data_IF_152839320465
#
_entry.id   IF_152839320465
#
_cell.length_a   1.000
_cell.length_b   1.000
_cell.length_c   1.000
_cell.angle_alpha   90.00
_cell.angle_beta   90.00
_cell.angle_gamma   90.00
#
_symmetry.space_group_name_H-M   'P 1'
#
loop_
_entity.id
_entity.type
_entity.pdbx_description
1 polymer ?
#
# COMPACT_ATOMS: atom_id res chain seq x y z
N UNK A 1 -9.58 -2.75 -9.78
CA UNK A 1 -8.62 -3.44 -10.82
C UNK A 1 -7.42 -4.21 -9.95
N UNK A 2 -7.02 -5.36 -10.10
CA UNK A 2 -6.03 -5.93 -9.51
C UNK A 2 -4.49 -5.99 -10.08
N UNK A 3 -3.69 -6.50 -9.80
CA UNK A 3 -2.22 -6.50 -9.94
C UNK A 3 -1.78 -6.45 -11.79
N UNK A 4 -2.13 -8.04 -11.43
CA UNK A 4 -2.35 -8.55 -13.10
C UNK A 4 -3.03 -8.17 -13.99
N UNK A 5 -3.98 -7.08 -14.42
CA UNK A 5 -4.97 -6.87 -14.87
C UNK A 5 -3.75 -4.97 -15.19
N UNK A 6 -3.37 -4.43 -14.00
CA UNK A 6 -2.48 -3.08 -14.64
C UNK A 6 -1.23 -3.04 -14.32
N UNK A 7 -0.45 -4.64 -14.93
CA UNK A 7 1.18 -4.79 -14.92
C UNK A 7 1.23 -4.75 -16.66
N UNK A 8 0.42 -5.63 -17.01
CA UNK A 8 0.71 -5.53 -18.60
C UNK A 8 0.56 -4.35 -19.50
N UNK A 9 -0.34 -3.45 -18.79
CA UNK A 9 -0.33 -1.86 -19.16
C UNK A 9 0.99 -1.22 -19.11
N UNK A 10 1.64 -1.03 -17.66
CA UNK A 10 2.54 -1.16 -17.12
C UNK A 10 3.94 -1.25 -17.87
N UNK A 11 4.20 -2.79 -18.13
CA UNK A 11 5.33 -2.96 -18.83
C UNK A 11 5.41 -2.45 -20.03
N UNK A 12 4.17 -2.33 -20.71
CA UNK A 12 4.33 -1.26 -22.39
C UNK A 12 4.76 -0.13 -22.68
N UNK A 13 4.66 1.02 -21.18
CA UNK A 13 4.98 1.97 -21.27
C UNK A 13 6.12 2.56 -20.42
N UNK A 14 7.19 2.69 -21.00
CA UNK A 14 8.49 2.97 -20.05
C UNK A 14 8.36 3.89 -19.01
N UNK A 15 7.55 4.69 -19.54
CA UNK A 15 7.41 6.06 -18.25
C UNK A 15 6.84 5.47 -17.20
N UNK A 16 5.88 4.64 -17.30
CA UNK A 16 4.87 4.27 -16.42
C UNK A 16 5.79 3.18 -15.24
N UNK A 17 6.66 2.46 -16.17
CA UNK A 17 7.47 1.01 -15.54
C UNK A 17 8.28 1.93 -14.66
N UNK A 18 8.90 2.65 -14.96
CA UNK A 18 10.06 3.41 -14.45
C UNK A 18 9.25 3.93 -12.54
N UNK A 19 8.34 4.33 -13.13
CA UNK A 19 7.35 4.87 -12.15
C UNK A 19 7.34 4.04 -11.26
N UNK A 20 6.53 2.70 -11.79
CA UNK A 20 6.44 1.51 -10.59
C UNK A 20 7.72 0.95 -10.15
N UNK A 21 8.57 0.88 -10.14
CA UNK A 21 9.90 0.46 -9.85
C UNK A 21 10.73 1.37 -9.12
N UNK A 22 10.64 2.53 -9.38
CA UNK A 22 10.46 3.35 -8.22
C UNK A 22 9.68 3.52 -6.89
N UNK A 23 9.16 3.34 -7.23
CA UNK A 23 7.53 3.11 -6.23
C UNK A 23 7.99 1.64 -4.91
N UNK A 24 8.19 0.37 -5.70
CA UNK A 24 8.84 -0.47 -4.81
C UNK A 24 9.61 -0.29 -4.24
N UNK A 25 10.92 0.58 -5.32
CA UNK A 25 12.03 0.72 -4.09
C UNK A 25 11.88 1.57 -2.91
N UNK A 26 10.80 2.92 -3.20
CA UNK A 26 10.59 3.60 -2.49
C UNK A 26 9.83 2.74 -0.89
N UNK A 27 9.45 1.68 -1.41
CA UNK A 27 8.37 1.27 -0.45
C UNK A 27 9.45 0.43 0.61
N UNK A 28 9.81 -0.41 0.13
CA UNK A 28 11.26 -1.23 0.63
C UNK A 28 11.93 -0.44 1.64
N UNK A 29 12.22 1.07 1.58
CA UNK A 29 12.83 1.50 1.79
C UNK A 29 12.20 1.78 3.17
N UNK A 30 11.19 2.50 3.04
CA UNK A 30 9.86 2.66 4.09
C UNK A 30 9.87 1.63 5.04
N UNK A 31 9.47 0.27 4.78
CA UNK A 31 9.56 -0.92 5.07
C UNK A 31 10.76 -0.72 6.46
N UNK A 32 11.67 -1.13 5.61
CA UNK A 32 12.81 -0.60 6.89
C UNK A 32 12.48 0.10 8.05
N UNK A 33 12.14 1.48 7.94
CA UNK A 33 11.76 2.70 8.85
C UNK A 33 10.86 1.48 9.83
N UNK A 34 9.52 1.11 9.21
CA UNK A 34 8.49 0.59 9.90
C UNK A 34 9.22 -0.73 10.89
N UNK A 35 9.73 -1.58 10.46
CA UNK A 35 10.49 -2.53 10.94
C UNK A 35 11.01 -2.42 12.35
N UNK A 36 11.97 -1.39 12.11
CA UNK A 36 12.87 -0.90 12.78
C UNK A 36 12.36 -0.55 13.75
N UNK A 37 11.26 0.75 13.81
CA UNK A 37 10.53 1.18 15.10
C UNK A 37 9.87 0.18 15.65
N UNK A 38 9.04 -1.24 14.92
CA UNK A 38 8.67 -2.10 15.66
C UNK A 38 9.68 -2.87 16.63
N UNK A 39 10.83 -2.99 15.90
CA UNK A 39 12.23 -3.75 16.62
C UNK A 39 12.42 -2.88 17.92
N UNK A 40 12.77 -1.81 18.02
CA UNK A 40 12.73 -0.83 19.29
C UNK A 40 11.68 -1.17 19.99
N UNK A 41 10.10 -0.45 19.84
CA UNK A 41 8.96 -0.94 20.40
C UNK A 41 9.16 -2.71 21.25
N UNK A 42 9.55 -3.65 20.68
CA UNK A 42 9.50 -4.57 21.36
C UNK A 42 10.61 -4.86 22.39
N UNK A 43 11.58 -4.00 22.27
CA UNK A 43 12.59 -4.13 23.45
C UNK A 43 13.31 -5.62 23.57
N UNK A 44 13.44 -6.13 22.54
CA UNK A 44 14.31 -7.34 22.56
C UNK A 44 12.75 -8.51 23.08
N UNK A 45 11.86 -7.98 23.02
CA UNK A 45 11.12 -9.36 23.45
C UNK A 45 10.02 -9.56 22.56
N UNK A 46 9.39 -10.63 21.86
CA UNK A 46 10.46 -11.87 22.00
C UNK A 46 12.01 -12.13 21.27
N UNK A 47 12.56 -12.75 21.72
CA UNK A 47 14.09 -13.00 20.75
C UNK A 47 14.12 -13.20 19.61
N UNK A 48 13.22 -14.40 19.28
CA UNK A 48 13.26 -14.94 18.36
C UNK A 48 12.42 -14.23 17.00
N UNK A 49 11.62 -13.47 17.71
CA UNK A 49 10.43 -12.27 16.37
C UNK A 49 11.95 -11.34 16.08
N UNK A 50 12.48 -10.44 17.51
CA UNK A 50 13.26 -9.70 16.86
C UNK A 50 14.38 -9.75 16.24
N UNK A 51 14.93 -11.64 16.40
CA UNK A 51 15.72 -11.94 15.02
C UNK A 51 15.24 -11.37 13.96
N UNK A 52 13.92 -12.21 13.74
CA UNK A 52 13.16 -12.83 11.93
C UNK A 52 13.06 -11.33 11.92
N UNK A 53 12.37 -10.28 12.65
CA UNK A 53 12.84 -9.00 12.13
C UNK A 53 13.85 -8.15 11.46
N UNK A 54 14.90 -8.58 12.17
CA UNK A 54 16.28 -7.71 11.73
C UNK A 54 16.97 -8.23 10.37
N UNK A 55 16.29 -10.17 10.36
CA UNK A 55 16.79 -10.41 9.24
C UNK A 55 15.91 -9.64 8.06
N UNK A 56 14.63 -9.55 8.26
CA UNK A 56 13.78 -8.85 7.18
C UNK A 56 14.07 -7.56 7.18
N UNK A 57 14.85 -6.44 7.78
CA UNK A 57 15.05 -5.34 7.54
C UNK A 57 16.59 -5.59 7.01
N UNK A 58 16.91 -6.58 6.69
CA UNK A 58 18.23 -6.52 6.08
C UNK A 58 17.73 -6.92 4.81
N UNK A 59 16.71 -7.81 4.35
CA UNK A 59 16.32 -8.24 2.63
C UNK A 59 15.65 -6.90 2.41
N UNK A 60 15.01 -5.74 3.04
CA UNK A 60 14.20 -4.70 2.50
C UNK A 60 15.29 -3.89 2.13
N UNK A 61 16.31 -3.37 3.03
CA UNK A 61 17.36 -2.73 2.80
C UNK A 61 18.25 -3.00 1.05
N UNK A 62 18.16 -4.51 0.93
CA UNK A 62 19.17 -5.34 -0.30
C UNK A 62 17.79 -4.70 -1.08
N UNK A 63 16.62 -5.29 -1.30
CA UNK A 63 15.78 -5.03 -1.86
C UNK A 63 15.81 -3.77 -2.84
N UNK A 64 15.65 -2.81 -1.59
CA UNK A 64 15.87 -1.21 -1.86
C UNK A 64 17.33 -1.07 -2.63
N UNK A 65 18.36 -2.04 -2.24
CA UNK A 65 19.58 -1.48 -3.13
C UNK A 65 19.55 -1.91 -4.12
N UNK A 66 19.18 -3.27 -4.37
CA UNK A 66 18.90 -3.87 -5.87
C UNK A 66 18.07 -3.14 -6.73
N UNK A 67 17.00 -2.50 -6.73
CA UNK A 67 15.86 -1.93 -7.34
C UNK A 67 16.64 0.01 -7.60
N UNK A 68 17.01 0.29 -6.46
CA UNK A 68 18.10 1.36 -6.59
C UNK A 68 19.10 1.51 -7.90
N UNK A 69 20.03 0.76 -7.99
CA UNK A 69 21.11 0.15 -8.73
C UNK A 69 20.02 0.05 -10.16
N UNK A 70 19.36 -0.68 -10.00
CA UNK A 70 18.21 -1.22 -11.54
C UNK A 70 18.06 0.82 -12.15
N UNK A 71 17.43 1.00 -11.31
CA UNK A 71 16.82 2.46 -11.36
C UNK A 71 17.96 3.31 -11.82
N UNK A 72 19.05 3.09 -11.77
CA UNK A 72 20.15 3.95 -12.02
C UNK A 72 20.29 3.61 -13.21
N UNK A 73 20.83 2.78 -13.44
CA UNK A 73 20.98 1.79 -14.90
C UNK A 73 20.28 2.04 -15.69
N UNK A 74 18.96 1.91 -15.80
CA UNK A 74 18.36 2.25 -16.55
C UNK A 74 17.87 4.11 -16.98
N UNK A 75 18.67 5.01 -15.61
CA UNK A 75 18.56 6.20 -16.24
C UNK A 75 17.25 7.19 -15.18
N UNK A 76 16.67 6.33 -14.86
CA UNK A 76 15.47 6.74 -14.06
C UNK A 76 15.60 8.03 -12.90
N UNK A 77 14.59 8.16 -12.60
CA UNK A 77 14.57 9.16 -11.73
C UNK A 77 14.09 8.50 -9.89
N UNK A 78 15.04 8.74 -9.56
CA UNK A 78 14.60 7.88 -7.98
C UNK A 78 14.14 8.63 -6.83
N UNK A 79 13.79 10.13 -7.31
CA UNK A 79 13.14 10.79 -5.74
C UNK A 79 12.01 10.34 -5.58
N UNK A 80 11.45 11.02 -4.98
CA UNK A 80 10.13 10.30 -4.29
C UNK A 80 8.93 10.49 -5.70
N UNK A 81 7.91 8.90 -5.28
CA UNK A 81 7.69 8.59 -6.58
C UNK A 81 6.15 9.38 -6.53
N UNK A 82 5.73 9.92 -7.68
CA UNK A 82 4.84 10.96 -8.08
C UNK A 82 3.64 10.13 -7.30
N UNK A 83 2.57 10.89 -6.84
CA UNK A 83 0.66 10.16 -6.33
C UNK A 83 0.70 10.06 -5.16
N UNK A 84 -0.50 9.88 -4.35
CA UNK A 84 -0.78 9.40 -3.13
C UNK A 84 -0.16 8.39 -3.12
N UNK A 85 0.67 8.34 -1.79
CA UNK A 85 1.35 7.00 -1.09
C UNK A 85 0.53 6.02 -0.45
N UNK A 86 1.01 4.81 -0.96
CA UNK A 86 0.19 4.10 -0.52
C UNK A 86 0.48 3.70 0.72
N UNK A 87 1.53 3.35 0.93
CA UNK A 87 1.79 3.63 2.58
C UNK A 87 1.68 4.17 3.59
N UNK A 88 2.35 5.62 3.38
CA UNK A 88 1.34 6.84 4.28
C UNK A 88 -0.66 6.95 4.33
N UNK A 89 -1.33 6.37 3.14
CA UNK A 89 -2.48 6.29 3.67
C UNK A 89 -3.21 4.65 4.55
N UNK A 90 -2.17 4.04 4.18
CA UNK A 90 -2.16 2.33 5.51
C UNK A 90 -1.57 3.45 6.91
N UNK A 91 -0.51 3.91 7.04
CA UNK A 91 0.14 4.55 7.85
C UNK A 91 -1.30 5.43 8.66
N UNK A 92 -1.75 6.19 8.00
CA UNK A 92 -2.87 7.07 8.62
C UNK A 92 -4.30 6.36 9.17
N UNK A 93 -4.34 5.25 8.55
CA UNK A 93 -5.69 4.35 8.44
C UNK A 93 -5.65 3.11 9.87
N UNK A 94 -4.23 2.71 10.17
CA UNK A 94 -3.87 2.09 11.40
C UNK A 94 -4.10 3.19 12.35
N UNK A 95 -4.56 2.18 13.37
CA UNK A 95 -4.70 3.39 14.95
C UNK A 95 -3.49 3.28 15.67
N UNK A 96 -2.14 4.11 15.21
CA UNK A 96 -0.87 3.91 16.39
C UNK A 96 -0.93 4.06 17.70
N UNK A 97 -1.61 4.63 18.01
CA UNK A 97 -1.83 5.18 19.70
C UNK A 97 -2.19 4.29 20.38
N UNK A 98 -3.47 3.45 19.95
CA UNK A 98 -3.83 2.01 20.92
C UNK A 98 -2.97 1.12 21.22
N UNK A 99 -1.31 0.99 20.67
CA UNK A 99 -0.17 0.24 20.70
C UNK A 99 0.83 0.60 21.50
N UNK A 100 0.57 2.05 22.24
CA UNK A 100 1.53 2.43 23.38
C UNK A 100 1.26 2.29 24.63
N UNK A 101 -0.06 1.59 25.31
CA UNK A 101 -0.91 1.55 26.16
C UNK A 101 -0.03 0.38 26.99
N UNK A 102 0.76 0.56 28.31
CA UNK A 102 1.19 -0.62 29.01
C UNK A 102 0.11 -1.90 29.65
N UNK A 103 0.36 -2.65 29.00
CA UNK A 103 -0.73 -3.95 29.11
C UNK A 103 -1.66 -4.24 27.59
N UNK A 104 -1.22 -3.32 26.77
CA UNK A 104 -1.84 -3.64 25.62
C UNK A 104 -0.52 -4.11 24.09
N UNK A 105 0.81 -4.67 25.31
CA UNK A 105 2.06 -4.94 24.11
C UNK A 105 1.50 -6.50 23.63
N UNK A 106 0.64 -7.26 23.58
CA UNK A 106 0.35 -8.55 22.69
C UNK A 106 -0.77 -8.14 21.53
N UNK A 107 -1.45 -7.03 21.77
CA UNK A 107 -2.79 -6.61 20.88
C UNK A 107 -2.02 -5.72 19.80
N UNK A 108 -0.95 -4.71 20.47
CA UNK A 108 -0.05 -4.31 19.60
C UNK A 108 1.27 -5.33 18.70
N UNK A 109 1.39 -5.89 19.34
CA UNK A 109 2.63 -7.35 19.01
C UNK A 109 1.60 -8.06 17.21
N UNK A 110 0.20 -8.39 17.82
CA UNK A 110 -0.81 -8.81 16.99
C UNK A 110 -0.96 -7.72 15.71
N UNK A 111 -1.35 -6.91 15.65
CA UNK A 111 -1.40 -5.28 15.44
C UNK A 111 -0.47 -5.52 13.93
N UNK A 112 0.95 -5.27 14.64
CA UNK A 112 1.96 -5.15 13.62
C UNK A 112 2.87 -6.40 12.95
N UNK A 113 2.33 -7.60 13.33
CA UNK A 113 2.45 -8.42 12.30
C UNK A 113 0.96 -8.76 11.66
N UNK A 114 0.19 -8.10 11.76
CA UNK A 114 -0.63 -8.76 10.61
C UNK A 114 -0.76 -7.19 9.59
N UNK A 115 -0.03 -6.37 10.09
CA UNK A 115 -0.07 -5.43 9.08
C UNK A 115 1.02 -5.31 7.97
N UNK A 116 2.31 -5.90 8.63
CA UNK A 116 3.70 -6.43 8.02
C UNK A 116 3.25 -7.41 6.57
N UNK A 117 2.08 -8.73 7.29
CA UNK A 117 2.11 -9.88 6.25
C UNK A 117 0.56 -9.54 5.18
N UNK A 118 -0.28 -8.70 5.99
CA UNK A 118 -0.98 -8.03 4.24
C UNK A 118 -0.22 -6.66 3.59
N UNK A 119 0.76 -6.11 4.05
CA UNK A 119 1.41 -5.92 2.98
C UNK A 119 2.32 -6.32 1.99
N UNK A 120 3.39 -7.47 2.80
CA UNK A 120 4.11 -8.59 2.23
C UNK A 120 3.56 -8.79 0.83
N UNK A 121 1.87 -9.40 1.69
CA UNK A 121 1.15 -10.39 0.69
C UNK A 121 0.73 -9.30 -0.51
N UNK A 122 0.63 -7.94 -0.52
CA UNK A 122 0.47 -7.39 -1.40
C UNK A 122 1.70 -7.40 -2.47
N UNK A 123 3.23 -7.06 -2.17
CA UNK A 123 4.52 -6.78 -2.31
C UNK A 123 4.24 -8.39 -3.42
N UNK A 124 3.88 -9.15 -2.99
CA UNK A 124 4.06 -10.55 -3.36
C UNK A 124 3.03 -10.99 -4.73
N UNK A 125 2.04 -10.53 -4.72
CA UNK A 125 0.77 -10.39 -5.52
C UNK A 125 1.91 -9.31 -6.63
N UNK A 126 2.19 -8.10 -6.76
CA UNK A 126 2.74 -7.16 -7.54
C UNK A 126 3.56 -7.75 -7.97
N UNK A 127 4.76 -8.66 -7.37
CA UNK A 127 6.39 -8.99 -8.00
C UNK A 127 5.36 -10.18 -8.72
N UNK A 128 4.77 -11.00 -8.14
CA UNK A 128 4.27 -11.96 -9.36
C UNK A 128 3.57 -11.73 -10.35
N UNK A 129 2.72 -10.67 -10.88
CA UNK A 129 2.25 -10.03 -11.69
C UNK A 129 2.99 -9.66 -12.77
N UNK A 130 4.02 -9.33 -12.26
CA UNK A 130 4.97 -8.22 -12.79
C UNK A 130 5.97 -9.37 -13.85
N UNK A 131 6.77 -10.44 -12.51
CA UNK A 131 7.32 -11.68 -13.49
C UNK A 131 6.83 -11.85 -14.77
N UNK A 132 5.23 -12.20 -14.46
CA UNK A 132 3.95 -12.72 -15.44
C UNK A 132 4.05 -11.64 -16.37
N UNK A 133 3.62 -10.28 -16.43
CA UNK A 133 3.67 -9.42 -17.23
C UNK A 133 5.28 -9.42 -18.37
N UNK A 134 6.47 -9.32 -17.72
CA UNK A 134 7.62 -9.01 -18.35
C UNK A 134 8.03 -10.71 -18.77
N UNK A 135 7.67 -11.34 -18.54
CA UNK A 135 7.45 -13.27 -19.41
C UNK A 135 6.91 -13.04 -20.89
N UNK A 136 5.43 -12.27 -20.77
CA UNK A 136 4.93 -12.10 -21.78
C UNK A 136 5.35 -10.56 -22.90
N UNK A 137 5.76 -10.43 -22.16
CA UNK A 137 6.26 -8.42 -23.04
C UNK A 137 7.93 -9.28 -23.78
N UNK A 138 7.94 -8.37 -25.13
CA UNK A 138 9.44 -8.19 -25.75
C UNK A 138 10.56 -8.62 -25.11
N UNK A 139 11.57 -9.40 -25.11
CA UNK A 139 12.95 -9.59 -24.61
C UNK A 139 13.95 -8.21 -24.48
N UNK A 140 13.33 -7.18 -24.72
CA UNK A 140 14.43 -5.80 -24.74
C UNK A 140 15.90 -6.27 -23.56
N UNK A 141 16.77 -5.60 -23.68
CA UNK A 141 17.91 -5.45 -22.55
C UNK A 141 17.16 -5.36 -21.12
N UNK A 142 16.58 -3.59 -21.24
CA UNK A 142 15.78 -3.48 -20.25
C UNK A 142 14.74 -4.23 -19.26
N UNK A 143 13.84 -4.87 -20.08
CA UNK A 143 12.69 -6.13 -19.68
C UNK A 143 13.78 -7.19 -18.65
N UNK A 144 14.90 -7.66 -19.45
CA UNK A 144 15.38 -8.76 -18.64
C UNK A 144 16.26 -8.33 -17.89
N UNK A 145 16.95 -6.91 -17.55
CA UNK A 145 17.25 -6.59 -16.40
C UNK A 145 16.28 -6.80 -15.11
N UNK A 146 15.07 -6.05 -15.32
CA UNK A 146 13.88 -5.63 -14.62
C UNK A 146 13.52 -7.09 -14.10
N UNK A 147 13.71 -7.99 -14.85
CA UNK A 147 12.74 -9.23 -14.54
C UNK A 147 13.68 -9.86 -14.04
N UNK A 148 15.06 -9.78 -14.06
CA UNK A 148 15.69 -10.35 -13.25
C UNK A 148 16.05 -10.06 -11.68
N UNK A 149 16.05 -8.51 -11.98
CA UNK A 149 15.71 -7.66 -10.48
C UNK A 149 14.87 -8.35 -9.68
N UNK A 150 13.46 -8.16 -10.30
CA UNK A 150 12.22 -8.79 -9.53
C UNK A 150 12.20 -10.08 -9.46
N UNK A 151 12.70 -11.19 -10.25
CA UNK A 151 13.13 -12.80 -9.66
C UNK A 151 13.84 -12.62 -8.43
N UNK A 152 14.77 -11.89 -8.16
CA UNK A 152 16.00 -12.31 -7.24
C UNK A 152 15.19 -11.67 -6.05
N UNK A 153 14.45 -10.67 -6.37
CA UNK A 153 13.63 -9.99 -5.00
C UNK A 153 12.47 -11.07 -4.73
N UNK A 154 11.79 -11.50 -5.47
CA UNK A 154 10.68 -12.09 -4.66
C UNK A 154 10.61 -13.58 -4.12
N UNK A 155 11.86 -14.47 -4.11
CA UNK A 155 11.75 -15.88 -3.16
C UNK A 155 11.72 -15.13 -1.43
N UNK A 156 12.97 -13.56 -1.55
CA UNK A 156 12.46 -13.50 -0.31
C UNK A 156 11.59 -12.85 0.50
N UNK A 157 10.06 -11.80 -0.44
CA UNK A 157 9.22 -11.83 -0.03
C UNK A 157 8.35 -12.80 0.39
N UNK A 158 8.21 -13.78 -0.45
CA UNK A 158 7.47 -15.34 0.13
C UNK A 158 7.65 -15.63 1.00
N UNK A 159 9.44 -15.81 1.92
CA UNK A 159 9.73 -16.00 2.66
C UNK A 159 9.02 -15.04 3.93
N UNK A 160 9.05 -13.45 3.66
CA UNK A 160 8.23 -12.69 4.87
C UNK A 160 7.20 -12.78 4.93
N UNK A 161 6.34 -13.34 3.83
CA UNK A 161 4.32 -13.96 4.29
C UNK A 161 4.78 -15.08 5.16
N UNK A 162 5.82 -15.90 4.73
CA UNK A 162 5.71 -17.18 5.30
C UNK A 162 6.19 -17.27 6.82
N UNK A 163 7.15 -15.76 6.99
CA UNK A 163 7.57 -16.08 8.76
C UNK A 163 6.41 -15.18 9.38
N UNK A 164 5.68 -14.21 8.68
CA UNK A 164 5.09 -13.35 9.16
C UNK A 164 3.35 -14.42 9.75
N UNK A 165 2.95 -15.51 8.78
CA UNK A 165 2.22 -16.36 9.17
C UNK A 165 2.11 -17.11 10.42
N UNK A 166 3.84 -18.11 10.54
CA UNK A 166 3.73 -18.57 11.42
C UNK A 166 3.19 -18.17 12.54
N UNK A 167 4.26 -16.67 12.91
CA UNK A 167 3.88 -16.15 14.15
C UNK A 167 2.91 -15.66 14.37
N UNK A 168 1.48 -15.18 13.73
CA UNK A 168 0.39 -14.94 13.66
C UNK A 168 -0.12 -16.10 14.40
N UNK A 169 0.18 -17.57 13.58
CA UNK A 169 -0.55 -18.69 14.09
C UNK A 169 -0.04 -19.64 15.26
N UNK A 170 1.06 -19.27 15.95
CA UNK A 170 1.67 -19.87 17.01
C UNK A 170 1.15 -18.68 18.00
N UNK A 171 0.94 -17.18 17.65
CA UNK A 171 -0.16 -16.71 18.68
C UNK A 171 -1.34 -16.95 18.96
N UNK A 172 -1.72 -17.25 17.63
CA UNK A 172 -3.46 -17.83 17.61
C UNK A 172 -3.56 -19.46 18.42
N UNK A 173 -2.44 -19.75 18.52
CA UNK A 173 -2.37 -21.18 19.02
C UNK A 173 -2.16 -21.10 20.81
N UNK A 174 -2.14 -20.05 21.17
CA UNK A 174 -1.94 -19.97 22.92
C UNK A 174 -3.66 -19.79 23.44
N UNK A 175 -4.18 -19.49 23.21
CA UNK A 175 -5.34 -19.53 23.88
C UNK A 175 -7.02 -19.24 22.67
N UNK A 176 -7.83 -20.06 22.86
CA UNK A 176 -9.22 -19.27 22.35
C UNK A 176 -9.26 -17.71 22.16
N UNK A 177 -8.84 -16.70 22.75
CA UNK A 177 -8.89 -15.72 22.94
C UNK A 177 -8.12 -14.86 22.10
N UNK A 178 -6.85 -15.69 22.26
CA UNK A 178 -5.17 -15.17 21.64
C UNK A 178 -5.99 -15.22 19.49
N UNK A 179 -6.84 -16.40 19.74
CA UNK A 179 -7.36 -16.48 18.38
C UNK A 179 -7.98 -15.38 17.38
N UNK A 180 -8.94 -15.60 18.29
CA UNK A 180 -9.98 -14.02 18.27
C UNK A 180 -9.19 -13.01 18.13
N UNK A 181 -8.38 -12.86 18.79
CA UNK A 181 -7.79 -11.36 18.30
C UNK A 181 -6.57 -11.51 17.29
N UNK A 182 -6.11 -12.85 16.83
CA UNK A 182 -5.43 -12.66 15.65
C UNK A 182 -6.19 -12.63 14.12
N UNK A 183 -7.86 -13.98 14.34
CA UNK A 183 -8.62 -13.43 13.32
C UNK A 183 -9.09 -12.00 13.13
N UNK A 184 -9.21 -11.30 14.16
CA UNK A 184 -9.83 -9.74 14.14
C UNK A 184 -8.38 -8.94 13.51
N UNK A 185 -8.09 -8.84 14.12
CA UNK A 185 -6.53 -8.46 13.26
C UNK A 185 -6.48 -8.65 11.55
N UNK A 186 -6.37 -9.70 11.16
CA UNK A 186 -6.46 -10.11 10.38
C UNK A 186 -7.56 -9.43 9.10
N UNK A 187 -8.47 -9.19 9.84
CA UNK A 187 -9.60 -9.27 8.96
C UNK A 187 -9.71 -7.22 8.77
N UNK A 188 -9.38 -6.82 10.20
CA UNK A 188 -9.27 -5.01 10.12
C UNK A 188 -7.88 -4.82 9.26
N UNK A 189 -7.19 -5.72 9.24
CA UNK A 189 -5.19 -5.15 8.37
C UNK A 189 -6.12 -5.15 6.99
N UNK A 190 -6.56 -6.21 6.43
CA UNK A 190 -6.84 -6.81 5.48
C UNK A 190 -7.36 -5.29 4.73
N UNK A 191 -8.82 -4.98 5.70
CA UNK A 191 -9.80 -3.97 4.71
C UNK A 191 -8.72 -2.67 5.12
N UNK A 192 -8.10 -2.42 5.67
CA UNK A 192 -6.89 -1.22 5.90
C UNK A 192 -6.30 -1.00 4.64
N UNK A 193 -5.39 -2.25 3.93
CA UNK A 193 -4.25 -2.75 2.83
C UNK A 193 -5.50 -2.33 1.33
N UNK A 194 -6.74 -2.79 1.84
CA UNK A 194 -7.54 -2.69 0.63
C UNK A 194 -7.84 -1.55 0.29
N UNK A 195 -8.41 -0.68 1.44
CA UNK A 195 -8.18 0.80 1.30
C UNK A 195 -7.18 1.77 1.08
N UNK A 196 -6.11 1.48 1.81
CA UNK A 196 -4.87 2.43 1.09
C UNK A 196 -4.95 2.09 -0.12
N UNK A 197 -5.09 1.09 -0.98
CA UNK A 197 -4.72 0.33 -2.27
C UNK A 197 -5.34 1.35 -2.97
N UNK A 198 -6.70 1.17 -2.92
CA UNK A 198 -7.38 2.01 -3.69
C UNK A 198 -7.45 3.16 -3.59
N UNK A 199 -6.88 3.97 -2.43
CA UNK A 199 -6.89 4.96 -2.54
C UNK A 199 -5.46 5.69 -2.97
N UNK A 200 -4.46 5.02 -3.54
CA UNK A 200 -3.28 4.90 -4.08
C UNK A 200 -3.42 5.16 -5.72
N UNK A 201 -4.63 4.29 -5.90
CA UNK A 201 -4.68 3.84 -7.62
C UNK A 201 -6.15 5.26 -8.25
N UNK A 202 -6.92 5.93 -6.90
CA UNK A 202 -7.62 6.43 -7.29
C UNK A 202 -8.06 8.18 -7.01
N UNK A 203 -7.76 8.46 -8.33
CA UNK A 203 -7.27 10.16 -8.36
C UNK A 203 -8.78 10.83 -9.01
N UNK A 204 -9.75 10.24 -9.32
CA UNK A 204 -11.34 10.64 -10.06
C UNK A 204 -12.07 11.09 -9.10
N UNK A 205 -12.92 11.85 -9.82
CA UNK A 205 -14.00 12.16 -8.94
C UNK A 205 -15.20 11.31 -8.44
N UNK A 206 -14.96 11.95 -7.26
CA UNK A 206 -15.72 10.69 -6.24
C UNK A 206 -15.21 9.90 -5.38
N UNK A 207 -13.66 10.23 -5.61
CA UNK A 207 -12.46 9.31 -4.85
C UNK A 207 -12.77 9.87 -3.51
N UNK A 208 -13.45 10.81 -2.77
CA UNK A 208 -13.73 11.18 -1.72
C UNK A 208 -15.06 10.46 -0.91
N UNK A 209 -15.93 10.06 -2.00
CA UNK A 209 -16.90 9.31 -1.17
C UNK A 209 -16.29 7.69 -0.81
N UNK A 210 -15.63 7.45 -2.11
CA UNK A 210 -15.34 5.79 -2.25
C UNK A 210 -14.15 5.34 -1.04
N UNK A 211 -13.17 6.79 -0.41
CA UNK A 211 -12.37 7.10 0.58
C UNK A 211 -13.62 7.04 1.76
N UNK A 212 -14.01 7.89 2.00
CA UNK A 212 -15.37 7.56 3.08
C UNK A 212 -15.92 6.12 3.31
N UNK A 213 -16.60 5.71 2.03
CA UNK A 213 -16.89 4.02 2.19
C UNK A 213 -15.83 3.28 2.55
N UNK A 214 -14.47 3.21 2.21
CA UNK A 214 -13.22 2.65 2.69
C UNK A 214 -12.95 2.56 4.07
N UNK A 215 -13.47 4.06 4.59
CA UNK A 215 -13.04 4.57 6.22
C UNK A 215 -14.50 3.62 6.92
N UNK A 216 -15.57 4.03 5.98
CA UNK A 216 -16.66 2.85 7.00
C UNK A 216 -16.69 1.08 6.82
N UNK A 217 -15.70 0.80 5.83
CA UNK A 217 -15.76 -0.57 5.96
C UNK A 217 -14.76 -0.97 7.08
N UNK A 218 -13.90 0.07 7.15
CA UNK A 218 -12.47 -0.61 7.97
C UNK A 218 -12.81 0.06 9.66
N UNK A 219 -14.12 0.68 9.38
CA UNK A 219 -14.38 1.22 11.10
C UNK A 219 -15.47 0.06 11.01
N UNK A 220 -16.19 -1.05 10.19
CA UNK A 220 -17.00 -1.95 10.29
C UNK A 220 -16.01 -3.20 10.72
N UNK A 221 -15.16 -3.19 10.66
CA UNK A 221 -13.68 -4.47 11.26
C UNK A 221 -14.10 -4.18 12.83
N UNK A 222 -13.87 -3.12 13.19
CA UNK A 222 -13.77 -3.01 14.42
C UNK A 222 -15.10 -3.30 15.57
N UNK A 223 -14.71 -3.49 17.01
CA UNK A 223 -15.55 -3.61 18.18
C UNK A 223 -16.35 -2.26 18.05
N UNK A 224 -17.66 -2.21 17.74
CA UNK A 224 -18.47 -1.29 18.30
C UNK A 224 -18.18 -0.26 19.10
N UNK A 225 -17.86 -0.42 20.01
CA UNK A 225 -17.22 0.67 20.53
C UNK A 225 -15.75 1.53 20.64
N UNK A 226 -15.03 1.05 19.59
CA UNK A 226 -14.17 1.55 19.11
C UNK A 226 -14.32 2.47 17.57
N UNK A 227 -15.41 2.18 17.12
CA UNK A 227 -15.95 2.68 15.74
C UNK A 227 -15.85 4.09 15.88
N UNK A 228 -16.90 5.20 16.78
CA UNK A 228 -16.94 6.30 17.10
C UNK A 228 -15.72 7.03 16.81
N UNK A 229 -14.63 6.58 17.83
CA UNK A 229 -13.60 7.44 17.88
C UNK A 229 -12.27 7.21 16.88
N UNK A 230 -12.25 5.85 16.04
CA UNK A 230 -11.92 5.79 15.11
C UNK A 230 -12.12 6.87 14.05
N UNK A 231 -13.36 7.04 13.53
CA UNK A 231 -14.10 7.20 12.87
C UNK A 231 -13.89 9.09 13.02
N UNK A 232 -13.85 10.05 13.77
CA UNK A 232 -13.83 11.22 14.86
C UNK A 232 -12.06 11.47 14.20
N UNK A 233 -11.26 10.47 14.26
CA UNK A 233 -10.04 11.16 14.43
C UNK A 233 -9.84 11.06 12.94
N UNK A 234 -10.17 10.05 11.86
CA UNK A 234 -10.10 9.95 10.83
C UNK A 234 -10.84 10.39 9.79
N UNK A 235 -12.17 10.75 9.83
CA UNK A 235 -13.07 11.62 8.97
C UNK A 235 -12.39 12.69 8.72
N UNK A 236 -11.92 13.59 9.46
CA UNK A 236 -11.59 15.39 8.48
C UNK A 236 -10.07 14.81 7.85
N UNK A 237 -9.40 13.90 7.66
CA UNK A 237 -8.34 14.03 6.97
C UNK A 237 -8.55 12.95 5.36
N UNK A 238 -9.84 11.96 5.70
CA UNK A 238 -10.65 11.21 4.66
C UNK A 238 -11.35 12.46 3.99
N UNK A 239 -11.80 13.36 4.55
CA UNK A 239 -12.75 14.38 3.55
C UNK A 239 -11.82 15.54 2.82
N UNK A 240 -11.17 15.83 3.83
CA UNK A 240 -9.82 17.05 3.10
C UNK A 240 -9.04 16.38 2.04
N UNK A 241 -8.69 14.82 2.26
CA UNK A 241 -7.67 14.58 1.69
C UNK A 241 -6.28 15.69 0.81
N UNK A 242 -5.89 15.85 1.48
CA UNK A 242 -5.04 17.08 0.75
C UNK A 242 -4.13 16.46 -0.05
N UNK A 243 -3.20 14.86 0.24
CA UNK A 243 -2.53 14.43 -0.71
C UNK A 243 -2.95 14.22 -2.14
N UNK A 244 -4.34 13.67 -2.01
CA UNK A 244 -5.08 13.70 -3.26
C UNK A 244 -5.48 14.87 -4.28
N UNK A 245 -5.60 16.06 -3.53
CA UNK A 245 -5.38 17.31 -4.00
C UNK A 245 -4.39 17.48 -4.89
N UNK A 246 -3.18 17.73 -3.76
CA UNK A 246 -2.27 18.33 -4.39
C UNK A 246 -2.07 17.10 -5.14
N UNK A 247 -2.01 15.49 -5.72
CA UNK A 247 -1.51 14.78 -6.59
C UNK A 247 -2.60 15.16 -7.54
N UNK A 248 -3.41 15.50 -8.03
CA UNK A 248 -4.12 16.05 -8.74
C UNK A 248 -4.02 17.57 -9.60
N UNK A 249 -3.30 18.50 -8.57
CA UNK A 249 -2.78 19.59 -8.62
C UNK A 249 -1.64 19.04 -10.01
N UNK A 250 -0.14 18.50 -9.28
CA UNK A 250 0.91 18.28 -9.94
C UNK A 250 0.64 17.34 -11.24
N UNK A 251 -0.38 16.27 -11.31
CA UNK A 251 -0.87 15.53 -12.25
C UNK A 251 -1.36 16.52 -13.56
N UNK A 252 -2.42 17.59 -13.36
CA UNK A 252 -3.04 18.75 -13.89
C UNK A 252 -1.66 19.90 -14.58
N UNK A 253 -0.84 20.35 -13.89
CA UNK A 253 0.33 21.00 -14.13
C UNK A 253 1.07 20.56 -15.15
N UNK A 254 1.40 18.92 -14.82
CA UNK A 254 2.42 18.39 -15.94
C UNK A 254 1.63 18.00 -17.30
N UNK A 255 -0.08 17.87 -17.40
CA UNK A 255 -0.53 17.33 -18.05
C UNK A 255 -0.87 18.71 -19.14
N UNK A 256 -0.86 20.03 -18.41
CA UNK A 256 -0.58 21.19 -19.09
C UNK A 256 0.51 21.63 -20.23
N UNK A 257 1.68 21.15 -18.98
CA UNK A 257 3.00 21.52 -19.66
C UNK A 257 3.79 20.76 -21.16
N UNK A 258 3.13 19.55 -21.15
CA UNK A 258 3.23 18.60 -21.85
C UNK A 258 2.32 18.63 -23.34
N UNK A 259 0.97 19.03 -22.96
CA UNK A 259 0.05 18.87 -24.22
C UNK A 259 -0.90 19.81 -23.30
N UNK A 260 -0.94 20.95 -23.70
CA UNK A 260 -2.25 22.20 -23.00
C UNK A 260 -3.40 21.85 -24.00
N UNK A 261 -3.62 21.47 -24.97
CA UNK A 261 -4.78 21.52 -26.13
C UNK A 261 -5.53 19.91 -25.40
N UNK A 262 -4.38 18.90 -25.62
CA UNK A 262 -5.18 17.45 -25.07
C UNK A 262 -5.69 18.14 -23.62
N UNK A 263 -4.93 18.78 -22.17
CA UNK A 263 -5.78 18.71 -21.50
C UNK A 263 -6.84 19.60 -21.48
N UNK A 264 -7.00 21.00 -22.06
CA UNK A 264 -8.60 21.40 -22.19
C UNK A 264 -10.05 20.40 -22.92
N UNK A 265 -9.51 19.64 -23.83
CA UNK A 265 -10.15 18.89 -25.06
C UNK A 265 -10.52 17.23 -24.10
N UNK A 266 -9.30 16.85 -23.09
CA UNK A 266 -9.93 15.15 -22.20
C UNK A 266 -10.05 15.64 -20.64
N UNK A 267 -9.14 16.17 -20.02
CA UNK A 267 -8.80 16.62 -19.24
C UNK A 267 -9.81 17.05 -17.69
N UNK A 268 -10.31 18.24 -18.64
CA UNK A 268 -11.07 19.30 -17.86
C UNK A 268 -12.48 18.33 -17.84
N UNK A 269 -13.04 18.43 -18.98
CA UNK A 269 -14.47 16.83 -18.90
C UNK A 269 -14.39 15.76 -17.89
N UNK A 270 -13.55 15.27 -17.92
CA UNK A 270 -13.32 13.91 -17.17
C UNK A 270 -13.73 14.46 -15.76
N UNK A 271 -12.80 15.69 -15.23
CA UNK A 271 -13.70 16.28 -14.01
C UNK A 271 -14.31 16.30 -13.59
N UNK A 272 -14.79 17.44 -15.09
CA UNK A 272 -16.36 18.10 -14.67
C UNK A 272 -17.34 16.68 -14.72
N UNK A 273 -17.54 15.90 -15.98
CA UNK A 273 -18.14 15.01 -15.95
C UNK A 273 -18.71 13.87 -14.69
N UNK A 274 -17.26 13.50 -14.00
CA UNK A 274 -17.46 13.13 -12.85
C UNK A 274 -18.61 13.20 -11.83
N UNK A 275 -18.94 14.83 -11.74
CA UNK A 275 -19.57 15.37 -10.78
C UNK A 275 -21.08 15.43 -11.60
N UNK A 276 -21.36 15.28 -12.59
CA UNK A 276 -22.25 15.24 -13.38
C UNK A 276 -22.77 13.34 -13.53
N UNK A 277 -21.92 12.41 -12.70
CA UNK A 277 -22.21 11.15 -13.34
C UNK A 277 -22.98 11.09 -11.64
N UNK A 278 -21.94 11.71 -10.47
CA UNK A 278 -22.37 11.57 -8.83
C UNK A 278 -24.09 12.34 -8.78
N UNK A 279 -24.19 13.46 -9.47
CA UNK A 279 -25.84 13.89 -9.36
C UNK A 279 -26.86 12.51 -10.05
N UNK A 280 -26.27 11.90 -11.05
CA UNK A 280 -27.31 11.39 -11.77
C UNK A 280 -27.18 9.72 -10.81
N UNK A 281 -26.77 9.37 -10.03
CA UNK A 281 -26.61 8.06 -8.90
C UNK A 281 -27.35 8.86 -8.24
N UNK A 282 -27.23 9.87 -7.35
CA UNK A 282 -28.32 10.26 -6.35
C UNK A 282 -29.90 10.81 -6.46
N UNK A 283 -29.75 10.57 -8.09
CA UNK A 283 -31.02 10.87 -8.08
C UNK A 283 -31.86 9.58 -8.60
N UNK A 284 -31.01 8.54 -8.77
CA UNK A 284 -31.67 6.82 -8.39
C UNK A 284 -32.01 6.32 -7.48
N UNK A 285 -31.53 6.52 -6.10
CA UNK A 285 -31.45 6.48 -4.77
C UNK A 285 -32.36 7.11 -4.01
N UNK A 286 -33.72 8.03 -4.75
CA UNK A 286 -34.43 8.82 -4.23
C UNK A 286 -35.93 8.64 -5.00
N UNK A 287 -35.58 7.72 -5.96
CA UNK A 287 -37.12 7.04 -6.84
C UNK A 287 -37.18 5.71 -6.82
#
# INVERSE_FOLDING_TARGET
>A
MGAREILPHVVRDRKLHLVMLNRYRYNEQHSCLDLTDLVEKLDGQPKELVRDLSHHIADEARHAMWLTDLLMKLGADIGKPPGVSYIKEFDRLIDQESYKQPGKLNDGLIGGLAAINVTEKRGCEYFSAHIKALKEAPKTEENIKILKTIEQIFPEEVGHVRWGNRWLAQIAKKSPEHRQKVEQAKRQYVAIEQAAYESGIDLMAGAELRRLNNLLEVANTLPVWERPQYLIERLPQTLLAPELQMTRIQVAQKAWQQDPQGFIEKFVPMFLNGLNQVSKHQQKAVS
#
